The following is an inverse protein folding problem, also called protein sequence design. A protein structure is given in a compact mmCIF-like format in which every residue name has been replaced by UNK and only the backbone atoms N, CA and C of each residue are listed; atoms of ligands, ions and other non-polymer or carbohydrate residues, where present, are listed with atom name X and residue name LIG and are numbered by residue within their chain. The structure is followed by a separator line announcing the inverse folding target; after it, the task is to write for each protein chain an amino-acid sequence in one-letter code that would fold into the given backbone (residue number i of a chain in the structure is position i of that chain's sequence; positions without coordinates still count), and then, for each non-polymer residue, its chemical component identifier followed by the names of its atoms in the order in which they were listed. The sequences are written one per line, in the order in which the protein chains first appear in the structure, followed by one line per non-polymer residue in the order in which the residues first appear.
data_IF_376450409363
#
_entry.id   IF_376450409363
#
_cell.length_a   1.000
_cell.length_b   1.000
_cell.length_c   1.000
_cell.angle_alpha   90.00
_cell.angle_beta   90.00
_cell.angle_gamma   90.00
#
_symmetry.space_group_name_H-M   'P 1'
#
loop_
_entity.id
_entity.type
_entity.pdbx_description
1 polymer ?
#
# COMPACT_ATOMS: atom_id res chain seq x y z
N UNK A 1 -9.54 -27.50 -16.51
CA UNK A 1 -9.12 -26.72 -18.03
C UNK A 1 -8.47 -25.71 -17.70
N UNK A 2 -7.23 -25.38 -17.68
CA UNK A 2 -6.67 -23.91 -17.66
C UNK A 2 -6.81 -23.46 -19.21
N UNK A 3 -7.51 -22.18 -19.31
CA UNK A 3 -7.37 -21.83 -20.35
C UNK A 3 -6.38 -20.46 -20.29
N UNK A 4 -5.48 -20.07 -21.29
CA UNK A 4 -4.40 -19.00 -21.16
C UNK A 4 -5.69 -18.33 -21.32
N UNK A 5 -5.37 -16.71 -20.90
CA UNK A 5 -6.52 -15.96 -21.27
C UNK A 5 -6.06 -14.82 -22.43
N UNK A 6 -5.05 -14.88 -22.87
CA UNK A 6 -4.09 -14.17 -23.48
C UNK A 6 -4.06 -13.06 -23.21
N UNK A 7 -4.12 -12.55 -21.43
CA UNK A 7 -3.85 -11.40 -21.07
C UNK A 7 -2.89 -11.25 -21.03
N UNK A 8 -2.40 -9.90 -21.15
CA UNK A 8 -1.43 -9.02 -21.11
C UNK A 8 -1.35 -8.04 -19.66
N UNK A 9 -0.32 -7.82 -19.46
CA UNK A 9 0.02 -6.75 -18.24
C UNK A 9 1.63 -6.08 -18.64
N UNK A 10 1.19 -5.26 -19.09
CA UNK A 10 2.62 -4.43 -19.16
C UNK A 10 3.42 -3.59 -18.22
N UNK A 11 4.10 -3.24 -18.00
CA UNK A 11 4.65 -2.51 -16.92
C UNK A 11 6.13 -1.78 -17.39
N UNK A 12 6.13 -0.75 -17.04
CA UNK A 12 7.27 0.81 -17.53
C UNK A 12 7.91 0.97 -16.12
N UNK A 13 8.93 1.38 -15.87
CA UNK A 13 9.50 1.27 -14.95
C UNK A 13 10.37 3.03 -15.08
N UNK A 14 10.78 3.69 -14.38
CA UNK A 14 11.94 4.27 -14.48
C UNK A 14 13.36 3.90 -13.90
N UNK A 15 14.36 4.87 -13.84
CA UNK A 15 15.77 5.09 -13.88
C UNK A 15 16.03 4.72 -12.35
N UNK A 16 15.35 5.10 -11.33
CA UNK A 16 15.34 4.93 -10.27
C UNK A 16 14.31 2.91 -9.45
N UNK A 17 13.82 2.53 -10.81
CA UNK A 17 13.02 1.25 -10.45
C UNK A 17 11.52 1.63 -10.01
N UNK A 18 10.73 2.80 -9.94
CA UNK A 18 9.61 2.43 -9.78
C UNK A 18 8.63 2.68 -10.85
N UNK A 19 7.34 2.00 -10.63
CA UNK A 19 6.13 1.37 -11.57
C UNK A 19 6.38 3.17 -12.04
N UNK A 20 6.08 3.47 -13.31
CA UNK A 20 5.53 4.81 -13.72
C UNK A 20 4.29 4.33 -14.55
N UNK A 21 4.28 3.66 -15.15
CA UNK A 21 3.23 2.59 -16.30
C UNK A 21 2.55 1.36 -15.87
N UNK A 22 1.32 0.89 -15.63
CA UNK A 22 1.02 -0.12 -15.94
C UNK A 22 -0.22 -0.44 -17.17
N UNK A 23 -0.20 -1.08 -17.63
CA UNK A 23 -1.67 -1.26 -18.48
C UNK A 23 -1.93 -2.80 -18.54
N UNK A 24 -3.05 -3.22 -18.56
CA UNK A 24 -3.72 -4.68 -18.83
C UNK A 24 -4.57 -4.75 -20.34
N UNK A 25 -4.25 -5.84 -20.71
CA UNK A 25 -4.90 -6.18 -21.93
C UNK A 25 -5.64 -7.31 -21.58
N UNK A 26 -7.09 -7.86 -22.46
CA UNK A 26 -7.39 -9.05 -22.72
C UNK A 26 -6.51 -9.69 -23.55
N UNK A 27 -5.75 -9.23 -24.34
CA UNK A 27 -4.85 -9.98 -25.58
C UNK A 27 -3.59 -8.66 -26.18
N UNK A 28 -2.45 -9.28 -26.82
CA UNK A 28 -1.51 -7.88 -27.02
C UNK A 28 -1.80 -6.85 -27.90
N UNK A 29 -3.09 -7.41 -28.61
CA UNK A 29 -3.38 -6.45 -29.55
C UNK A 29 -4.87 -5.34 -28.85
N UNK A 30 -5.18 -6.11 -28.05
CA UNK A 30 -6.55 -5.32 -27.85
C UNK A 30 -6.37 -3.96 -26.99
N UNK A 31 -7.72 -3.28 -26.85
CA UNK A 31 -7.33 -2.08 -25.77
C UNK A 31 -7.21 -2.43 -24.56
N UNK A 32 -6.41 -1.26 -23.71
CA UNK A 32 -6.51 -1.16 -22.62
C UNK A 32 -7.40 -1.69 -22.07
N UNK A 33 -7.87 -2.51 -20.84
CA UNK A 33 -8.81 -3.01 -19.73
C UNK A 33 -8.51 -2.07 -18.97
N UNK A 34 -7.38 -1.40 -18.64
CA UNK A 34 -6.96 -0.52 -17.37
C UNK A 34 -5.71 0.11 -18.07
N UNK A 35 -5.51 1.12 -17.37
CA UNK A 35 -4.18 1.90 -17.43
C UNK A 35 -3.90 2.77 -16.46
N UNK A 36 -2.61 2.36 -15.71
CA UNK A 36 -2.61 3.42 -14.67
C UNK A 36 -1.07 4.18 -14.82
N UNK A 37 -0.97 5.26 -14.69
CA UNK A 37 0.08 5.93 -14.62
C UNK A 37 0.29 6.74 -13.35
N UNK A 38 1.67 6.49 -12.48
CA UNK A 38 2.24 7.07 -11.36
C UNK A 38 3.01 8.39 -11.42
N UNK A 39 3.00 8.95 -10.33
CA UNK A 39 3.89 9.90 -10.06
C UNK A 39 4.52 9.80 -8.85
N UNK A 40 5.48 10.52 -8.68
CA UNK A 40 7.01 9.92 -7.26
C UNK A 40 7.12 11.20 -7.23
N UNK A 41 7.39 11.77 -6.00
CA UNK A 41 8.22 12.76 -5.36
C UNK A 41 9.31 12.57 -5.54
N UNK A 42 10.45 13.26 -4.82
CA UNK A 42 12.11 12.85 -4.80
C UNK A 42 12.41 11.99 -3.89
N UNK A 43 11.32 11.87 -2.97
CA UNK A 43 11.60 10.59 -1.77
C UNK A 43 11.07 9.30 -1.88
N UNK A 44 10.67 9.23 -2.94
CA UNK A 44 10.42 8.07 -3.38
C UNK A 44 9.17 7.40 -3.22
N UNK A 45 8.32 8.33 -3.32
CA UNK A 45 6.77 8.73 -2.31
C UNK A 45 6.04 8.94 -3.94
N UNK A 46 4.56 7.32 -3.99
CA UNK A 46 3.96 8.21 -4.85
C UNK A 46 3.12 9.18 -4.28
N UNK A 47 3.10 10.37 -5.16
CA UNK A 47 2.09 11.41 -4.93
C UNK A 47 0.70 11.92 -5.67
N UNK A 48 0.40 10.37 -6.60
CA UNK A 48 -0.55 11.01 -7.22
C UNK A 48 -0.50 9.75 -8.28
N UNK A 49 -1.74 9.08 -8.78
CA UNK A 49 -2.19 8.33 -10.26
C UNK A 49 -2.75 8.85 -11.14
N UNK A 50 -2.95 8.34 -11.95
CA UNK A 50 -4.09 8.95 -13.36
C UNK A 50 -4.48 6.98 -13.59
N UNK A 51 -5.71 7.05 -14.03
CA UNK A 51 -6.08 5.53 -14.30
C UNK A 51 -7.41 5.82 -15.14
N UNK A 52 -7.08 5.27 -16.21
CA UNK A 52 -8.38 5.15 -17.51
C UNK A 52 -8.63 3.46 -16.98
N UNK A 53 -10.28 3.24 -16.88
CA UNK A 53 -10.60 2.04 -16.64
C UNK A 53 -12.08 1.49 -17.23
N UNK A 54 -12.40 0.49 -17.42
CA UNK A 54 -13.66 -0.43 -17.59
C UNK A 54 -14.17 -0.25 -19.21
N UNK A 55 -15.09 -0.91 -19.72
CA UNK A 55 -15.89 -1.02 -20.56
C UNK A 55 -16.06 0.30 -21.65
N UNK A 56 -16.10 1.31 -20.48
CA UNK A 56 -16.55 2.57 -21.06
C UNK A 56 -15.15 3.37 -19.82
N UNK A 57 -14.16 3.44 -21.06
CA UNK A 57 -12.50 4.01 -19.88
C UNK A 57 -13.43 5.44 -19.44
N UNK A 58 -13.67 5.54 -18.10
CA UNK A 58 -13.25 6.76 -17.20
C UNK A 58 -12.22 7.18 -16.55
N UNK A 59 -11.61 7.89 -16.81
CA UNK A 59 -10.79 8.65 -16.75
C UNK A 59 -10.63 9.24 -15.07
N UNK A 60 -9.94 8.91 -14.13
CA UNK A 60 -9.55 9.88 -12.30
C UNK A 60 -8.30 9.91 -12.27
N UNK A 61 -7.81 10.72 -11.75
CA UNK A 61 -6.85 11.62 -10.99
C UNK A 61 -6.65 11.33 -9.40
N UNK A 62 -5.26 11.38 -8.45
CA UNK A 62 -5.58 11.15 -7.25
C UNK A 62 -4.38 11.95 -7.26
N UNK A 63 -4.24 12.57 -5.79
CA UNK A 63 -2.95 13.17 -5.67
C UNK A 63 -3.07 13.35 -4.04
N UNK A 64 -1.83 12.82 -3.10
CA UNK A 64 -1.70 12.45 -2.31
C UNK A 64 -0.64 13.67 -1.77
N UNK A 65 -1.22 13.63 0.01
CA UNK A 65 -0.30 14.42 0.87
C UNK A 65 0.00 13.35 2.01
N UNK A 66 1.55 13.43 2.58
CA UNK A 66 2.05 12.91 3.47
C UNK A 66 1.73 13.67 4.91
N UNK A 67 1.92 12.68 5.74
CA UNK A 67 3.00 13.13 7.11
C UNK A 67 2.82 11.42 7.09
N UNK A 68 4.53 12.10 7.26
CA UNK A 68 5.85 11.05 7.53
C UNK A 68 5.53 10.17 6.15
N UNK A 69 4.97 8.68 6.15
CA UNK A 69 5.21 7.84 5.36
C UNK A 69 3.94 7.55 5.16
N UNK A 70 2.57 8.25 6.18
CA UNK A 70 1.55 8.05 5.82
C UNK A 70 0.54 8.33 4.61
N UNK A 71 -0.14 8.67 3.86
CA UNK A 71 -1.52 9.19 3.67
C UNK A 71 -2.41 10.03 4.08
N UNK A 72 -2.34 11.42 4.37
CA UNK A 72 -2.97 12.11 5.33
C UNK A 72 -3.88 12.39 4.69
N UNK A 73 -3.65 13.31 3.45
CA UNK A 73 -4.86 13.80 2.78
C UNK A 73 -5.38 12.66 1.25
N UNK A 74 -6.28 12.97 0.64
CA UNK A 74 -5.89 12.23 -0.57
C UNK A 74 -7.30 13.61 -1.59
N UNK A 75 -6.64 13.77 -2.59
CA UNK A 75 -7.58 14.56 -3.76
C UNK A 75 -7.90 13.61 -4.84
N UNK A 76 -9.26 13.82 -5.34
CA UNK A 76 -9.72 13.16 -6.18
C UNK A 76 -10.38 14.26 -7.33
N UNK A 77 -10.09 13.65 -8.11
CA UNK A 77 -10.51 14.23 -10.07
C UNK A 77 -11.66 12.88 -10.40
N UNK A 78 -13.09 13.04 -10.43
CA UNK A 78 -13.21 11.84 -10.60
C UNK A 78 -14.03 11.51 -12.18
N UNK A 79 -13.32 12.64 -12.79
CA UNK A 79 -13.64 12.71 -14.43
C UNK A 79 -12.33 12.95 -15.41
N UNK A 80 -11.82 12.95 -14.60
CA UNK A 80 -10.13 13.21 -15.58
C UNK A 80 -10.16 14.52 -15.90
N UNK A 81 -8.47 14.82 -16.58
CA UNK A 81 -8.33 16.23 -17.32
C UNK A 81 -9.62 16.87 -17.90
N UNK A 82 -10.49 16.10 -18.97
CA UNK A 82 -11.27 16.35 -19.72
C UNK A 82 -12.71 16.55 -19.02
N UNK A 83 -12.84 16.54 -17.96
CA UNK A 83 -14.09 16.24 -17.33
C UNK A 83 -14.41 17.61 -16.74
N UNK A 84 -15.94 17.73 -16.38
CA UNK A 84 -15.74 19.47 -16.07
C UNK A 84 -15.76 19.13 -14.02
N UNK A 85 -15.75 17.94 -13.36
CA UNK A 85 -15.79 18.02 -12.20
C UNK A 85 -13.70 18.60 -11.87
N UNK A 86 -13.52 19.10 -10.77
CA UNK A 86 -11.89 19.62 -10.30
C UNK A 86 -11.46 18.60 -9.79
N UNK A 87 -10.19 18.44 -8.91
CA UNK A 87 -9.40 18.13 -8.13
C UNK A 87 -9.78 18.16 -6.98
N UNK A 88 -10.51 17.82 -6.17
CA UNK A 88 -10.90 18.12 -4.83
C UNK A 88 -11.36 16.82 -4.18
N UNK A 89 -10.72 17.64 -2.31
CA UNK A 89 -10.87 16.67 -1.69
C UNK A 89 -11.39 15.60 -1.64
N UNK A 90 -11.34 14.43 -1.46
CA UNK A 90 -11.65 12.88 -1.30
C UNK A 90 -11.63 12.36 -0.11
N UNK A 91 -10.77 12.13 0.50
CA UNK A 91 -10.42 11.86 1.80
C UNK A 91 -9.20 12.39 2.97
N UNK A 92 -9.97 12.39 4.45
CA UNK A 92 -8.90 12.69 5.28
C UNK A 92 -8.48 11.31 6.27
N UNK A 93 -7.63 10.99 6.55
CA UNK A 93 -7.26 9.96 7.21
C UNK A 93 -6.18 10.64 8.75
N UNK A 94 -6.92 9.81 9.96
CA UNK A 94 -6.34 9.95 11.14
C UNK A 94 -5.38 8.56 11.36
N UNK A 95 -4.04 8.30 11.41
CA UNK A 95 -3.42 7.07 12.01
C UNK A 95 -2.90 7.47 13.00
N UNK A 96 -2.85 6.23 14.00
CA UNK A 96 -1.97 6.49 15.31
C UNK A 96 -0.89 6.34 15.06
N UNK A 97 -0.64 6.10 16.66
CA UNK A 97 1.44 6.64 16.50
C UNK A 97 2.33 5.24 16.01
N UNK A 98 1.79 4.31 15.20
CA UNK A 98 1.58 3.10 14.68
C UNK A 98 1.99 3.30 13.45
N UNK A 99 3.04 2.93 13.01
CA UNK A 99 3.17 2.45 11.15
C UNK A 99 1.47 1.40 10.17
N UNK A 100 1.19 2.61 9.69
CA UNK A 100 0.05 1.82 8.97
C UNK A 100 -0.70 1.47 9.76
N UNK A 101 -0.99 2.08 11.16
CA UNK A 101 -2.57 1.91 12.06
C UNK A 101 -3.59 3.00 12.07
N UNK A 102 -3.82 2.55 10.82
CA UNK A 102 -5.24 3.79 10.35
C UNK A 102 -6.50 3.52 11.73
N UNK A 103 -6.94 4.41 12.12
CA UNK A 103 -7.61 5.27 13.20
C UNK A 103 -9.29 5.38 12.71
N UNK A 104 -9.23 6.50 11.83
CA UNK A 104 -10.30 6.74 10.91
C UNK A 104 -10.06 7.47 9.72
N UNK A 105 -10.90 6.72 8.95
CA UNK A 105 -10.94 7.91 7.36
C UNK A 105 -12.55 8.18 7.14
N UNK A 106 -12.05 10.16 6.74
CA UNK A 106 -13.11 10.55 6.55
C UNK A 106 -13.66 10.84 5.48
N UNK A 107 -14.43 10.55 4.47
CA UNK A 107 -14.09 10.49 3.19
C UNK A 107 -15.53 11.73 2.57
N UNK A 108 -15.42 11.95 1.44
CA UNK A 108 -16.38 13.32 0.71
C UNK A 108 -16.59 13.23 -1.03
N UNK A 109 -17.49 13.28 -1.23
CA UNK A 109 -17.99 13.31 -2.50
C UNK A 109 -17.34 13.61 -3.44
N UNK A 110 -17.51 12.71 -4.22
CA UNK A 110 -16.56 12.87 -5.85
C UNK A 110 -16.63 14.03 -6.07
N UNK A 111 -15.72 14.69 -6.90
CA UNK A 111 -15.84 16.63 -7.32
C UNK A 111 -16.38 17.16 -6.45
N UNK A 112 -16.13 16.76 -4.91
CA UNK A 112 -16.23 17.94 -4.24
C UNK A 112 -17.40 17.95 -2.93
N UNK A 113 -17.55 18.59 -2.11
CA UNK A 113 -18.52 18.97 -1.38
C UNK A 113 -18.15 18.91 0.36
N UNK A 114 -19.31 18.93 1.04
CA UNK A 114 -18.57 19.66 2.49
C UNK A 114 -19.64 18.66 3.34
N UNK A 115 -20.25 17.83 2.68
CA UNK A 115 -20.79 16.57 3.42
C UNK A 115 -19.98 15.36 4.06
N UNK A 116 -19.27 14.70 4.61
CA UNK A 116 -18.35 13.96 5.19
C UNK A 116 -19.21 12.76 5.59
N UNK A 117 -18.89 11.52 5.05
CA UNK A 117 -18.92 10.14 5.98
C UNK A 117 -17.65 9.70 7.01
N UNK A 118 -17.48 8.96 8.19
CA UNK A 118 -16.80 8.91 9.04
C UNK A 118 -16.81 7.39 8.84
N UNK A 119 -15.40 6.49 8.42
CA UNK A 119 -15.25 4.92 8.27
C UNK A 119 -14.72 4.74 9.16
N UNK A 120 -14.46 3.92 9.95
CA UNK A 120 -13.74 3.40 11.15
C UNK A 120 -13.08 2.21 11.18
N UNK A 121 -11.92 2.27 10.04
CA UNK A 121 -11.52 0.60 9.73
C UNK A 121 -10.73 -0.13 10.97
N UNK A 122 -11.34 -1.37 10.76
CA UNK A 122 -11.21 -2.32 11.93
C UNK A 122 -10.02 -3.13 11.10
N UNK A 123 -8.92 -3.57 11.89
CA UNK A 123 -7.67 -3.76 11.15
C UNK A 123 -7.73 -5.58 12.14
N UNK A 124 -6.53 -6.63 11.55
CA UNK A 124 -6.42 -7.57 11.74
C UNK A 124 -5.01 -7.33 12.87
N UNK A 125 -4.12 -8.47 13.82
CA UNK A 125 -3.36 -7.68 14.28
C UNK A 125 -1.99 -7.97 12.91
N UNK A 126 -2.45 -7.78 11.71
CA UNK A 126 -1.09 -7.56 10.89
C UNK A 126 -1.38 -6.43 10.13
N UNK A 127 -2.62 -5.42 10.79
CA UNK A 127 -2.88 -4.11 10.40
C UNK A 127 -4.07 -4.43 9.07
N UNK A 128 -3.84 -5.55 8.70
CA UNK A 128 -5.26 -5.74 7.32
C UNK A 128 -6.30 -5.36 7.81
N UNK A 129 -6.84 -4.25 6.63
CA UNK A 129 -8.25 -3.77 6.83
C UNK A 129 -9.18 -5.35 6.90
N UNK A 130 -10.16 -5.44 8.00
CA UNK A 130 -11.05 -6.80 7.86
C UNK A 130 -12.55 -5.95 8.02
N UNK A 131 -12.72 -5.02 8.48
CA UNK A 131 -14.35 -4.44 8.36
C UNK A 131 -14.33 -2.90 8.55
N UNK A 132 -14.97 -2.09 7.67
CA UNK A 132 -15.35 -0.88 8.09
C UNK A 132 -16.40 -0.82 8.60
N UNK A 133 -16.52 0.25 9.55
CA UNK A 133 -17.38 0.45 10.93
C UNK A 133 -18.37 2.35 10.27
N UNK A 134 -19.53 2.08 10.30
CA UNK A 134 -19.68 3.70 10.40
C UNK A 134 -20.88 3.41 11.50
N UNK A 135 -21.44 4.63 12.29
CA UNK A 135 -22.02 5.36 13.19
C UNK A 135 -23.07 5.29 12.57
N UNK A 136 -24.43 5.36 12.84
CA UNK A 136 -25.58 5.67 12.66
C UNK A 136 -25.98 7.07 14.10
N UNK A 137 -26.09 8.46 13.34
CA UNK A 137 -26.81 8.86 14.08
C UNK A 137 -28.38 9.27 14.24
N UNK A 138 -28.98 8.55 14.12
CA UNK A 138 -29.77 7.91 14.06
C UNK A 138 -30.53 7.05 15.04
N UNK A 139 -29.72 6.18 14.88
CA UNK A 139 -29.69 4.95 16.08
C UNK A 139 -29.21 4.72 17.31
N UNK A 140 -28.02 5.65 16.74
CA UNK A 140 -27.12 5.76 18.34
C UNK A 140 -25.69 4.08 18.43
N UNK A 141 -26.09 3.78 16.88
CA UNK A 141 -25.51 2.51 17.13
C UNK A 141 -24.16 2.85 15.78
N UNK A 142 -23.37 1.75 16.19
CA UNK A 142 -22.00 1.18 15.17
C UNK A 142 -22.97 0.70 14.30
N UNK A 143 -22.81 0.72 12.59
CA UNK A 143 -22.80 -1.09 12.13
C UNK A 143 -21.55 -1.36 11.19
N UNK A 144 -21.37 -2.33 10.39
CA UNK A 144 -20.43 -2.93 9.30
C UNK A 144 -21.23 -2.28 8.76
N UNK A 145 -20.21 -1.73 7.20
CA UNK A 145 -20.66 -1.34 6.01
C UNK A 145 -20.06 -2.33 5.01
N UNK A 146 -19.18 -2.78 5.24
CA UNK A 146 -17.97 -3.66 4.99
C UNK A 146 -17.13 -4.50 5.51
N UNK A 147 -17.48 -5.74 4.85
CA UNK A 147 -16.48 -6.93 5.57
C UNK A 147 -15.73 -7.59 4.39
N UNK A 148 -13.70 -7.97 4.75
CA UNK A 148 -12.87 -7.66 3.46
C UNK A 148 -12.57 -9.63 4.00
N UNK A 149 -12.72 -10.90 3.43
CA UNK A 149 -11.89 -11.79 3.56
C UNK A 149 -10.90 -11.53 2.94
N UNK A 150 -9.39 -12.02 2.84
CA UNK A 150 -8.00 -12.29 2.57
C UNK A 150 -7.36 -13.60 2.60
N UNK A 151 -6.99 -14.31 1.58
CA UNK A 151 -6.56 -15.26 1.75
C UNK A 151 -5.17 -15.06 2.47
N UNK A 152 -4.26 -15.78 2.95
CA UNK A 152 -2.99 -15.80 3.28
C UNK A 152 -1.38 -14.90 2.76
N UNK A 153 -1.77 -14.48 1.54
CA UNK A 153 -1.10 -14.20 1.04
C UNK A 153 -1.60 -12.33 0.27
N UNK A 154 -2.80 -12.30 1.24
CA UNK A 154 -3.55 -10.88 1.00
C UNK A 154 -4.58 -11.03 0.02
N UNK A 155 -4.48 -11.87 -0.67
CA UNK A 155 -5.24 -11.72 -1.63
C UNK A 155 -6.55 -11.95 -1.32
N UNK A 156 -7.33 -10.77 -1.86
CA UNK A 156 -8.62 -10.82 -1.07
C UNK A 156 -9.97 -12.07 -1.81
N UNK A 157 -10.71 -13.10 -1.08
CA UNK A 157 -11.60 -13.89 -1.64
C UNK A 157 -12.67 -13.96 -1.03
N UNK A 158 -13.23 -12.97 -0.18
CA UNK A 158 -14.91 -12.34 -0.13
C UNK A 158 -14.60 -10.75 0.33
N UNK A 159 -15.70 -10.71 -0.09
CA UNK A 159 -16.19 -9.17 0.25
C UNK A 159 -17.71 -9.19 0.07
N UNK A 160 -18.34 -8.42 1.70
CA UNK A 160 -19.49 -8.49 1.92
C UNK A 160 -19.87 -7.09 2.25
N UNK A 161 -21.04 -6.56 1.66
CA UNK A 161 -21.67 -5.76 2.34
C UNK A 161 -22.23 -5.31 3.85
N UNK A 162 -23.05 -3.76 4.48
CA UNK A 162 -23.59 -4.25 5.64
C UNK A 162 -24.51 -5.09 6.06
N UNK A 163 -25.44 -5.94 4.90
CA UNK A 163 -26.11 -6.83 4.94
C UNK A 163 -26.02 -8.41 4.73
N UNK A 164 -24.56 -8.61 4.56
CA UNK A 164 -24.13 -9.57 4.66
C UNK A 164 -24.13 -10.39 3.32
N UNK A 165 -24.22 -9.43 2.32
CA UNK A 165 -24.51 -9.62 0.56
C UNK A 165 -23.49 -9.49 0.51
N UNK A 166 -22.88 -10.47 -0.80
CA UNK A 166 -21.94 -10.14 -1.78
C UNK A 166 -21.62 -9.20 -2.19
N UNK A 167 -20.15 -8.51 -2.51
CA UNK A 167 -19.81 -7.29 -3.08
C UNK A 167 -18.48 -7.23 -3.46
N UNK A 168 -18.08 -5.83 -4.30
CA UNK A 168 -16.75 -5.74 -4.49
C UNK A 168 -16.07 -4.41 -3.43
N UNK A 169 -14.58 -4.51 -3.54
CA UNK A 169 -13.74 -3.59 -2.68
C UNK A 169 -14.73 -2.16 -2.85
N UNK A 170 -15.02 -1.86 -4.62
CA UNK A 170 -15.31 -0.27 -4.82
C UNK A 170 -16.50 -0.19 -4.75
N UNK A 171 -17.44 -0.85 -4.54
CA UNK A 171 -18.55 -1.00 -4.27
C UNK A 171 -19.38 -0.15 -3.16
N UNK A 172 -20.42 1.04 -2.87
CA UNK A 172 -20.57 1.67 -1.42
C UNK A 172 -19.16 2.16 -0.71
N UNK A 173 -19.19 2.39 0.35
CA UNK A 173 -18.24 2.73 1.43
C UNK A 173 -17.01 2.07 1.35
N UNK A 174 -15.79 2.53 0.84
CA UNK A 174 -14.94 2.19 0.75
C UNK A 174 -13.52 2.34 1.26
N UNK A 175 -12.36 1.66 1.25
CA UNK A 175 -10.99 2.65 2.29
C UNK A 175 -9.67 1.56 0.78
N UNK A 176 -8.90 2.57 0.46
CA UNK A 176 -7.43 2.51 -0.17
C UNK A 176 -7.13 1.51 0.82
N UNK A 177 -7.09 1.47 2.14
CA UNK A 177 -5.97 0.79 2.81
C UNK A 177 -6.72 -0.82 2.98
N UNK A 178 -5.75 -2.00 2.53
CA UNK A 178 -6.44 -3.31 2.70
C UNK A 178 -5.42 -4.02 3.26
N UNK A 179 -4.83 -4.82 2.40
CA UNK A 179 -4.11 -6.20 3.39
C UNK A 179 -2.60 -5.45 3.98
N UNK A 180 -2.18 -5.70 5.39
CA UNK A 180 -1.24 -5.59 6.20
C UNK A 180 -1.03 -3.63 6.16
N UNK A 181 -2.57 -3.17 6.19
CA UNK A 181 -2.61 -1.98 6.23
C UNK A 181 -2.14 -0.97 4.79
N UNK A 182 -2.00 -1.59 3.87
CA UNK A 182 -1.14 -0.65 2.72
C UNK A 182 -2.54 -0.59 1.43
N UNK A 183 -1.80 0.30 0.93
CA UNK A 183 -2.82 0.96 -0.60
C UNK A 183 -2.94 -0.27 -1.14
N UNK A 184 -4.43 -0.95 -1.94
CA UNK A 184 -4.23 -1.66 -2.75
C UNK A 184 -5.17 -0.73 -3.68
N UNK A 185 -4.54 -1.09 -5.14
CA UNK A 185 -5.12 -0.33 -6.38
C UNK A 185 -5.91 -1.39 -6.68
N UNK A 186 -7.48 -1.18 -6.77
CA UNK A 186 -8.65 -2.03 -7.26
C UNK A 186 -8.51 -2.21 -8.92
N UNK A 187 -7.97 -0.68 -8.93
CA UNK A 187 -7.94 -1.33 -11.04
C UNK A 187 -7.09 -1.88 -11.37
N UNK A 188 -5.70 -2.11 -11.13
CA UNK A 188 -4.69 -3.18 -11.02
C UNK A 188 -4.83 -4.39 -9.79
N UNK A 189 -4.78 -4.64 -9.11
CA UNK A 189 -4.90 -5.56 -8.30
C UNK A 189 -3.65 -5.61 -7.34
N UNK A 190 -3.15 -5.02 -7.77
CA UNK A 190 -1.77 -4.39 -6.68
C UNK A 190 -1.86 -3.70 -5.65
N UNK A 191 -0.92 -4.25 -4.29
CA UNK A 191 -0.88 -3.56 -3.33
C UNK A 191 0.41 -2.76 -3.67
N UNK A 192 0.36 -1.32 -3.13
CA UNK A 192 1.97 -0.36 -3.27
C UNK A 192 2.15 -0.79 -1.76
N UNK A 193 3.37 -0.99 -1.25
CA UNK A 193 4.24 -0.92 0.10
C UNK A 193 5.58 -0.07 -0.37
N UNK A 194 4.92 1.22 -0.62
CA UNK A 194 6.17 2.43 -0.81
C UNK A 194 7.41 2.03 -1.69
N UNK A 195 8.30 0.98 -1.90
CA UNK A 195 9.58 0.62 -2.72
C UNK A 195 9.13 0.12 -3.64
N UNK A 196 7.87 -0.68 -3.10
CA UNK A 196 7.75 -2.03 -4.42
C UNK A 196 5.96 -2.29 -4.14
N UNK A 197 5.94 -2.28 -5.35
CA UNK A 197 4.42 -2.80 -5.73
C UNK A 197 4.48 -4.62 -5.56
N UNK A 198 3.70 -5.41 -4.97
CA UNK A 198 3.27 -6.62 -4.44
C UNK A 198 2.01 -6.73 -5.11
N UNK A 199 2.08 -8.42 -5.70
CA UNK A 199 0.87 -9.27 -6.26
C UNK A 199 0.57 -10.15 -5.21
N UNK A 200 -0.43 -10.15 -4.67
CA UNK A 200 -1.19 -10.80 -3.93
C UNK A 200 -1.95 -12.29 -4.48
N UNK A 201 -1.81 -12.22 -5.73
CA UNK A 201 -2.30 -13.00 -6.85
C UNK A 201 -1.15 -14.18 -6.81
N UNK A 202 -0.34 -13.76 -6.56
CA UNK A 202 1.49 -14.82 -6.98
C UNK A 202 2.22 -14.89 -5.95
N UNK A 203 1.38 -13.84 -5.06
CA UNK A 203 2.04 -13.51 -3.55
C UNK A 203 3.78 -13.50 -3.65
N UNK A 204 3.78 -12.19 -4.78
CA UNK A 204 5.58 -11.66 -4.72
C UNK A 204 5.49 -10.04 -5.57
N UNK A 205 6.66 -9.74 -4.58
CA UNK A 205 7.04 -8.47 -5.67
C UNK A 205 6.75 -8.58 -7.15
N UNK A 206 6.40 -7.40 -8.09
CA UNK A 206 6.51 -7.22 -8.53
C UNK A 206 8.01 -6.94 -9.49
N UNK A 207 8.73 -6.46 -8.51
CA UNK A 207 10.17 -6.04 -9.08
C UNK A 207 11.20 -6.56 -7.92
N UNK A 208 12.67 -6.83 -8.04
CA UNK A 208 13.41 -7.22 -7.65
C UNK A 208 13.81 -5.71 -6.21
N UNK A 209 14.21 -6.45 -5.03
CA UNK A 209 14.92 -5.91 -4.21
C UNK A 209 15.86 -4.34 -3.88
N UNK A 210 15.21 -3.18 -4.16
CA UNK A 210 16.20 -2.11 -4.34
C UNK A 210 17.59 -2.14 -3.54
N UNK A 211 17.67 -2.82 -2.12
CA UNK A 211 18.69 -3.47 -1.44
C UNK A 211 19.46 -4.26 -2.14
N UNK A 212 18.88 -5.05 -2.72
CA UNK A 212 19.50 -6.45 -3.55
C UNK A 212 19.71 -7.60 -2.31
N UNK A 213 20.65 -8.19 -2.18
CA UNK A 213 21.08 -9.64 -1.32
C UNK A 213 21.52 -8.44 0.09
N UNK A 214 21.51 -7.76 0.03
CA UNK A 214 21.73 -6.68 1.75
C UNK A 214 19.73 -6.54 2.56
N UNK A 215 18.91 -7.15 1.57
CA UNK A 215 17.83 -7.49 2.36
C UNK A 215 18.27 -8.73 2.89
N UNK A 216 19.07 -9.24 2.69
CA UNK A 216 18.76 -10.62 3.45
C UNK A 216 18.72 -12.15 2.72
N UNK A 217 17.68 -12.30 1.75
CA UNK A 217 16.88 -12.69 0.90
C UNK A 217 17.61 -13.28 -0.68
N UNK A 218 18.44 -14.47 -1.00
CA UNK A 218 19.04 -14.64 -2.29
C UNK A 218 17.62 -14.30 -3.18
N UNK A 219 16.53 -14.38 -2.81
CA UNK A 219 15.29 -14.33 -3.87
C UNK A 219 14.53 -12.98 -3.64
N UNK A 220 14.77 -11.84 -4.69
CA UNK A 220 14.57 -10.87 -4.49
C UNK A 220 13.16 -10.30 -5.07
N UNK A 221 12.54 -11.23 -5.39
CA UNK A 221 10.85 -11.38 -5.75
C UNK A 221 10.38 -11.40 -4.23
N UNK A 222 10.86 -12.62 -3.63
CA UNK A 222 10.06 -12.96 -2.05
C UNK A 222 8.84 -12.19 -1.40
N UNK A 223 7.98 -12.42 -1.28
CA UNK A 223 7.48 -11.89 -0.15
C UNK A 223 7.72 -12.46 1.38
N UNK A 224 8.05 -11.80 2.36
CA UNK A 224 8.36 -12.07 3.66
C UNK A 224 8.57 -13.83 3.82
N UNK A 225 9.60 -13.97 3.42
CA UNK A 225 10.03 -15.40 2.96
C UNK A 225 9.08 -16.39 3.02
N UNK A 226 7.90 -15.69 2.30
CA UNK A 226 7.09 -16.89 2.11
C UNK A 226 6.29 -17.08 3.73
N UNK A 227 6.19 -16.23 4.95
CA UNK A 227 5.67 -16.68 6.03
C UNK A 227 4.53 -15.63 6.29
N UNK A 228 3.84 -14.87 5.17
CA UNK A 228 2.97 -14.09 5.64
C UNK A 228 1.88 -13.96 6.30
N UNK A 229 2.03 -14.98 7.10
CA UNK A 229 0.46 -15.25 8.19
C UNK A 229 1.36 -14.77 9.71
N UNK A 230 2.78 -14.40 9.24
CA UNK A 230 3.35 -14.29 10.79
C UNK A 230 4.28 -13.04 10.54
N UNK A 231 4.38 -11.91 9.39
CA UNK A 231 5.13 -11.31 9.12
C UNK A 231 4.60 -10.38 8.44
N UNK A 232 4.93 -9.20 7.83
CA UNK A 232 4.74 -7.84 7.03
C UNK A 232 6.11 -7.14 6.85
N UNK A 233 6.33 -6.82 5.64
CA UNK A 233 6.91 -5.29 5.40
C UNK A 233 6.34 -4.07 4.79
N UNK A 234 6.05 -3.11 6.16
CA UNK A 234 5.78 -2.08 5.83
C UNK A 234 6.44 -1.63 4.82
N UNK A 235 7.64 -1.38 4.63
CA UNK A 235 8.41 -0.77 3.84
C UNK A 235 8.97 -1.13 2.25
N UNK A 236 8.78 -2.30 1.58
CA UNK A 236 8.27 -2.26 0.56
C UNK A 236 10.73 -3.24 0.41
N UNK A 237 11.51 -2.84 1.70
CA UNK A 237 12.40 -2.86 1.82
C UNK A 237 13.05 -4.01 2.89
N UNK A 238 12.73 -4.44 3.78
CA UNK A 238 12.57 -5.30 4.51
C UNK A 238 12.37 -6.66 4.74
N UNK A 239 13.31 -7.39 5.52
CA UNK A 239 13.09 -8.85 5.72
C UNK A 239 11.91 -8.54 6.98
N UNK A 240 10.97 -9.43 6.57
CA UNK A 240 9.79 -9.96 7.25
C UNK A 240 9.95 -9.83 8.89
N UNK A 241 9.47 -8.12 8.93
CA UNK A 241 9.11 -8.21 10.23
C UNK A 241 8.36 -9.65 11.23
N UNK A 242 8.92 -9.98 12.22
CA UNK A 242 8.13 -11.01 12.81
C UNK A 242 6.93 -10.32 13.71
N UNK A 243 6.28 -10.87 14.23
CA UNK A 243 4.90 -10.38 14.90
C UNK A 243 5.54 -9.51 15.98
N UNK A 244 6.11 -9.90 17.01
CA UNK A 244 7.07 -9.56 17.88
C UNK A 244 7.66 -7.82 17.44
N UNK A 245 8.41 -7.80 16.16
CA UNK A 245 9.28 -7.14 15.67
C UNK A 245 7.95 -5.90 15.15
N UNK A 246 7.18 -6.64 14.16
CA UNK A 246 6.04 -5.36 13.95
C UNK A 246 5.57 -5.04 15.26
N UNK A 247 5.03 -5.58 16.02
CA UNK A 247 4.46 -5.09 17.44
C UNK A 247 5.55 -3.85 18.10
N UNK A 248 6.86 -4.20 17.91
CA UNK A 248 7.95 -3.30 18.42
C UNK A 248 7.86 -1.99 17.80
N UNK A 249 8.57 -2.24 15.98
CA UNK A 249 8.47 -1.26 15.68
C UNK A 249 7.06 -0.46 15.17
N UNK A 250 6.00 -0.92 15.14
CA UNK A 250 4.48 0.00 15.56
C UNK A 250 4.77 0.77 16.96
N UNK A 251 4.60 0.25 17.85
CA UNK A 251 5.23 0.70 19.16
C UNK A 251 5.88 1.64 19.44
N UNK A 252 6.90 2.06 18.68
CA UNK A 252 8.36 2.85 18.17
C UNK A 252 7.91 4.67 17.95
N UNK A 253 6.95 4.61 17.08
CA UNK A 253 6.33 5.81 16.73
C UNK A 253 7.49 6.94 15.77
N UNK A 254 8.49 6.76 14.99
CA UNK A 254 9.11 7.22 14.95
C UNK A 254 10.08 6.73 13.39
N UNK A 255 9.42 6.96 12.27
CA UNK A 255 9.85 6.29 10.90
C UNK A 255 11.54 6.66 10.38
N UNK A 256 12.20 7.10 10.94
CA UNK A 256 13.23 7.95 10.30
C UNK A 256 14.12 6.91 10.25
N UNK A 257 14.20 5.94 9.06
CA UNK A 257 14.82 4.69 8.73
C UNK A 257 15.43 3.81 10.37
N UNK A 258 15.43 1.92 9.96
CA UNK A 258 16.15 1.42 10.59
C UNK A 258 17.24 2.11 11.13
N UNK A 259 17.84 3.05 12.18
CA UNK A 259 19.34 3.22 12.96
C UNK A 259 19.90 2.07 13.06
N UNK A 260 19.29 0.59 12.88
CA UNK A 260 20.07 -0.56 12.85
C UNK A 260 20.94 -0.82 11.63
N UNK A 261 20.69 0.07 10.34
CA UNK A 261 21.49 -0.42 8.81
C UNK A 261 22.57 0.59 9.29
N UNK A 262 23.06 0.90 10.22
CA UNK A 262 24.82 1.47 10.19
C UNK A 262 25.71 0.71 11.37
N UNK A 263 26.01 -0.50 11.58
CA UNK A 263 26.83 -0.86 12.65
C UNK A 263 27.47 -2.32 11.87
N UNK A 264 26.93 -3.04 10.95
CA UNK A 264 27.68 -4.30 10.57
C UNK A 264 28.35 -4.40 9.63
N UNK A 265 29.31 -3.48 9.91
CA UNK A 265 30.56 -2.91 8.94
C UNK A 265 31.65 -2.92 9.89
N UNK A 266 32.42 -3.78 10.38
CA UNK A 266 33.44 -4.03 10.65
C UNK A 266 33.87 -3.80 12.25
N UNK A 267 33.81 -4.85 12.74
CA UNK A 267 34.68 -5.21 14.48
C UNK A 267 36.20 -5.08 13.60
N UNK A 268 36.65 -3.81 13.64
CA UNK A 268 37.89 -3.18 14.00
C UNK A 268 38.28 -3.39 15.35
N UNK A 269 39.05 -4.29 15.59
CA UNK A 269 39.69 -4.72 17.18
C UNK A 269 39.75 -3.37 17.61
N UNK A 270 39.83 -3.31 18.75
CA UNK A 270 40.24 -1.99 19.54
C UNK A 270 41.72 -2.27 19.74
N UNK A 271 42.96 -1.99 18.79
CA UNK A 271 43.93 -2.28 19.38
C UNK A 271 44.34 -0.99 19.86
N UNK A 272 44.42 -0.85 21.26
CA UNK A 272 44.77 0.66 22.68
C UNK A 272 46.57 0.48 21.82
N UNK A 273 46.55 1.70 21.40
CA UNK A 273 48.26 2.13 21.01
C UNK A 273 49.02 1.79 22.36
N UNK A 274 50.12 0.89 22.11
CA UNK A 274 51.01 0.86 23.39
C UNK A 274 51.87 1.83 23.53
N UNK A 275 52.39 2.76 24.38
CA UNK A 275 53.48 3.98 24.47
C UNK A 275 54.58 3.31 24.20
N UNK A 276 55.08 4.20 23.31
CA UNK A 276 56.50 4.12 22.81
C UNK A 276 57.59 4.09 24.09
N UNK A 277 58.39 3.36 24.50
CA UNK A 277 59.53 3.39 25.43
C UNK A 277 60.41 3.97 24.75
N UNK A 278 60.94 5.35 25.69
CA UNK A 278 62.10 6.40 25.36
C UNK A 278 63.00 6.00 25.12
N UNK A 279 64.12 6.37 24.75
CA UNK A 279 65.35 6.00 24.57
C UNK A 279 66.41 6.52 25.28
N UNK A 280 67.16 6.20 26.43
CA UNK A 280 68.38 6.87 27.02
C UNK A 280 69.40 5.73 26.73
#
# INVERSE_FOLDING_TARGET
SGQATGETTVSTWDHRNRLTHLERRSNPTSAALVSADYTYDVFDRRIGKKVVAGAAPVEYRESYVYDGDHIVIEYRDPDGDAGPQPLALSTRRLYGPVIDQILAEETYPAGGGNNSTVLWPLADWQGSVRDLVQFNSSTGQPFITKHIDYDSFGRVIGVTNGSGQPSTLDSGPSTRLGYTGREFDSETGLQYNRARYYDAAIGRWLSEDPIGFSAGDPNLYRYVRNNPENSADPSGLQEAMSKRETDRFRAAGNPSSPKWIVSQGRSVANLSPRPTPGRT
#
